data_IF_701865996914
#
_entry.id   IF_701865996914
#
_cell.length_a   1.000
_cell.length_b   1.000
_cell.length_c   1.000
_cell.angle_alpha   90.00
_cell.angle_beta   90.00
_cell.angle_gamma   90.00
#
_symmetry.space_group_name_H-M   'P 1'
#
loop_
_entity.id
_entity.type
_entity.pdbx_description
1 polymer ?
#
# COMPACT_ATOMS: atom_id res chain seq x y z
N UNK A 1 -0.29 -4.31 7.44
CA UNK A 1 -1.11 -4.23 6.18
C UNK A 1 -2.34 -5.06 5.93
N UNK A 2 -2.08 -6.59 5.51
CA UNK A 2 -3.33 -7.06 5.38
C UNK A 2 -3.97 -6.83 6.61
N UNK A 3 -3.86 -7.64 7.71
CA UNK A 3 -4.69 -7.18 8.61
C UNK A 3 -5.28 -5.86 9.32
N UNK A 4 -4.65 -5.00 8.94
CA UNK A 4 -5.08 -3.64 8.94
C UNK A 4 -6.17 -3.51 8.21
N UNK A 5 -5.82 -3.62 7.00
CA UNK A 5 -6.86 -3.76 5.86
C UNK A 5 -8.50 -4.58 5.94
N UNK A 6 -8.30 -5.70 6.65
CA UNK A 6 -9.56 -6.21 6.88
C UNK A 6 -10.21 -5.69 8.07
N UNK A 7 -9.35 -5.44 9.27
CA UNK A 7 -9.91 -4.23 10.47
C UNK A 7 -10.44 -2.55 9.81
N UNK A 8 -9.97 -2.35 8.93
CA UNK A 8 -10.81 -1.19 7.93
C UNK A 8 -11.93 -1.46 7.68
N UNK A 9 -11.96 -2.43 6.71
CA UNK A 9 -13.23 -3.01 5.59
C UNK A 9 -14.02 -3.23 6.98
N UNK A 10 -14.09 -3.96 8.20
CA UNK A 10 -15.07 -3.79 9.07
C UNK A 10 -15.41 -2.54 9.57
N UNK A 11 -14.38 -1.92 10.37
CA UNK A 11 -14.43 -0.40 10.47
C UNK A 11 -15.49 0.27 9.53
N UNK A 12 -15.25 0.52 8.45
CA UNK A 12 -15.92 1.38 7.32
C UNK A 12 -17.02 0.31 6.76
N UNK A 13 -17.67 -1.08 7.04
CA UNK A 13 -18.83 -2.06 6.47
C UNK A 13 -18.57 -2.13 5.16
N UNK A 14 -17.18 -2.68 4.94
CA UNK A 14 -16.93 -3.18 3.64
C UNK A 14 -17.04 -4.32 3.18
N UNK A 15 -18.10 -4.53 2.57
CA UNK A 15 -18.63 -6.42 2.73
C UNK A 15 -17.39 -6.99 1.66
N UNK A 16 -17.37 -8.72 2.16
CA UNK A 16 -16.19 -9.22 1.65
C UNK A 16 -16.52 -9.81 0.22
N UNK A 17 -16.33 -8.98 -0.82
CA UNK A 17 -16.82 -9.55 -2.12
C UNK A 17 -15.56 -10.02 -2.97
N UNK A 18 -16.09 -10.35 -4.15
CA UNK A 18 -15.07 -10.96 -4.74
C UNK A 18 -13.98 -9.46 -5.42
N UNK A 19 -14.52 -8.52 -5.69
CA UNK A 19 -13.98 -7.11 -5.87
C UNK A 19 -12.66 -6.65 -4.52
N UNK A 20 -13.33 -7.27 -3.70
CA UNK A 20 -12.33 -6.39 -2.56
C UNK A 20 -11.57 -7.93 -1.87
N UNK A 21 -11.65 -8.83 -2.43
CA UNK A 21 -10.75 -9.88 -2.22
C UNK A 21 -9.25 -9.79 -3.03
N UNK A 22 -9.28 -9.13 -4.67
CA UNK A 22 -8.65 -8.78 -5.75
C UNK A 22 -8.05 -7.87 -4.80
N UNK A 23 -8.37 -6.74 -4.28
CA UNK A 23 -7.89 -5.56 -3.49
C UNK A 23 -6.78 -5.88 -2.01
N UNK A 24 -7.48 -7.01 -1.44
CA UNK A 24 -6.76 -7.55 -0.50
C UNK A 24 -5.70 -8.27 -1.01
N UNK A 25 -5.29 -8.82 -1.70
CA UNK A 25 -4.81 -9.77 -2.50
C UNK A 25 -3.63 -8.59 -3.48
N UNK A 26 -4.02 -7.67 -3.57
CA UNK A 26 -3.18 -6.58 -4.51
C UNK A 26 -2.36 -6.00 -3.47
N UNK A 27 -3.00 -5.84 -2.24
CA UNK A 27 -2.17 -5.04 -1.06
C UNK A 27 -1.71 -6.21 -0.41
N UNK A 28 -1.47 -7.25 -0.28
CA UNK A 28 -0.28 -8.43 0.10
C UNK A 28 0.60 -8.56 -0.86
N UNK A 29 0.78 -8.75 -2.35
CA UNK A 29 1.30 -7.84 -3.56
C UNK A 29 2.25 -7.30 -3.07
N UNK A 30 1.60 -6.03 -2.78
CA UNK A 30 2.55 -4.64 -2.54
C UNK A 30 3.43 -4.56 -1.12
N UNK A 31 2.67 -4.85 0.02
CA UNK A 31 3.33 -5.35 0.99
C UNK A 31 4.70 -6.29 0.82
N UNK A 32 4.61 -7.59 0.27
CA UNK A 32 5.84 -8.23 0.16
C UNK A 32 6.99 -7.61 -0.77
N UNK A 33 6.75 -6.72 -1.86
CA UNK A 33 7.93 -6.32 -2.56
C UNK A 33 8.04 -4.90 -1.96
N UNK A 34 7.49 -4.26 -0.76
CA UNK A 34 8.25 -3.40 0.17
C UNK A 34 9.25 -4.55 0.77
N UNK A 35 8.36 -5.55 1.67
CA UNK A 35 9.67 -5.92 2.73
C UNK A 35 10.76 -6.36 1.93
N UNK A 36 10.47 -7.06 0.90
CA UNK A 36 11.87 -7.91 -0.01
C UNK A 36 12.51 -6.76 -0.44
N UNK A 37 12.24 -5.81 -0.75
CA UNK A 37 13.29 -4.96 -1.24
C UNK A 37 14.04 -3.80 -0.24
N UNK A 38 13.38 -3.71 0.58
CA UNK A 38 13.69 -3.32 1.95
C UNK A 38 15.12 -3.87 2.74
N UNK A 39 14.54 -5.51 2.66
CA UNK A 39 15.81 -6.76 3.17
C UNK A 39 16.77 -6.75 2.50
N UNK A 40 16.30 -6.69 0.62
CA UNK A 40 17.73 -6.66 0.19
C UNK A 40 19.04 -5.49 0.51
N UNK A 41 17.86 -4.52 0.32
CA UNK A 41 18.92 -3.52 0.31
C UNK A 41 19.47 -3.10 1.36
N UNK A 42 18.81 -3.20 2.99
CA UNK A 42 19.25 -3.52 3.77
C UNK A 42 20.64 -4.95 4.27
N UNK A 43 20.24 -6.16 3.49
CA UNK A 43 21.63 -7.15 3.72
C UNK A 43 22.54 -6.95 2.80
N UNK A 44 22.25 -6.28 1.77
CA UNK A 44 23.58 -5.69 0.82
C UNK A 44 24.26 -4.25 1.18
N UNK A 45 23.84 -3.88 1.91
CA UNK A 45 24.38 -2.26 2.12
C UNK A 45 25.64 -2.76 3.09
N UNK A 46 26.93 -1.87 2.59
CA UNK A 46 27.86 -2.00 3.28
C UNK A 46 28.50 -1.39 4.16
N UNK A 47 27.47 -0.24 4.81
CA UNK A 47 27.32 0.37 5.87
C UNK A 47 27.74 -0.40 6.90
N UNK A 48 28.73 0.11 8.13
CA UNK A 48 29.58 -0.28 9.55
C UNK A 48 27.98 -0.37 10.41
N UNK A 49 27.23 0.68 10.64
CA UNK A 49 26.04 0.33 11.47
C UNK A 49 24.91 -0.33 10.81
N UNK A 50 24.13 -1.23 11.98
CA UNK A 50 22.60 -1.18 11.39
C UNK A 50 21.71 -0.13 11.56
N UNK A 51 22.31 0.95 11.88
CA UNK A 51 20.80 2.14 11.76
C UNK A 51 21.59 2.63 10.39
N UNK A 52 22.32 2.98 9.95
CA UNK A 52 22.44 3.49 8.71
C UNK A 52 22.21 2.58 7.51
N UNK A 53 22.40 1.64 7.74
CA UNK A 53 21.55 0.30 6.81
C UNK A 53 20.52 0.60 6.82
N UNK A 54 19.63 0.59 7.99
CA UNK A 54 18.02 0.57 8.11
C UNK A 54 17.77 1.75 7.56
N UNK A 55 18.17 3.06 7.76
CA UNK A 55 18.01 4.41 6.77
C UNK A 55 17.96 4.33 5.67
N UNK A 56 19.28 3.69 5.32
CA UNK A 56 19.56 3.86 3.30
C UNK A 56 18.28 3.10 3.06
N UNK A 57 18.05 2.24 3.51
CA UNK A 57 17.26 1.09 2.91
C UNK A 57 15.80 1.91 2.72
N UNK A 58 15.69 2.22 3.99
CA UNK A 58 14.25 2.75 4.30
C UNK A 58 14.03 4.27 2.90
N UNK A 59 15.25 5.01 2.87
CA UNK A 59 15.02 6.39 2.25
C UNK A 59 14.56 6.25 0.65
N UNK A 60 15.61 4.86 0.41
CA UNK A 60 15.77 4.55 -1.17
C UNK A 60 14.65 3.87 -1.05
N UNK A 61 14.18 3.12 -1.06
CA UNK A 61 12.71 2.57 -1.19
C UNK A 61 11.40 3.03 -0.84
N UNK A 62 11.73 3.86 0.62
CA UNK A 62 10.41 4.69 1.03
C UNK A 62 10.23 5.62 -0.97
N UNK A 63 11.34 6.36 -1.19
CA UNK A 63 11.07 7.44 -2.40
C UNK A 63 10.66 6.54 -3.52
N UNK A 64 11.04 5.46 -3.89
CA UNK A 64 10.37 4.45 -4.53
C UNK A 64 8.77 4.11 -4.42
N UNK A 65 8.67 3.70 -3.37
CA UNK A 65 7.18 3.53 -2.88
C UNK A 65 5.83 4.61 -2.94
N UNK A 66 6.87 5.82 -2.72
CA UNK A 66 5.58 6.65 -2.91
C UNK A 66 5.84 7.37 -3.65
N UNK A 67 6.80 7.26 -5.14
CA UNK A 67 6.77 7.64 -6.39
C UNK A 67 5.87 6.67 -7.37
N UNK A 68 5.54 5.56 -6.72
CA UNK A 68 4.94 4.19 -8.01
C UNK A 68 4.02 3.75 -7.48
N UNK A 69 3.52 4.25 -6.22
CA UNK A 69 2.06 3.54 -5.53
C UNK A 69 1.43 5.26 -5.76
N UNK A 70 1.73 5.84 -5.09
CA UNK A 70 0.99 7.58 -4.72
C UNK A 70 0.50 7.92 -5.68
N UNK A 71 1.53 7.86 -7.12
CA UNK A 71 1.82 8.83 -8.47
C UNK A 71 0.46 8.29 -9.47
N UNK A 72 0.18 6.40 -9.43
CA UNK A 72 -0.22 5.75 -10.32
C UNK A 72 -1.48 5.89 -9.80
N UNK A 73 -1.72 5.33 -8.27
CA UNK A 73 -2.86 5.09 -7.65
C UNK A 73 -3.67 6.22 -7.76
N UNK A 74 -2.92 7.65 -7.05
CA UNK A 74 -4.09 8.75 -7.22
C UNK A 74 -5.05 8.73 -8.34
N UNK A 75 -3.91 8.62 -9.77
CA UNK A 75 -4.62 8.71 -10.58
C UNK A 75 -5.76 8.16 -11.34
N UNK A 76 -5.84 6.44 -10.74
CA UNK A 76 -6.87 5.75 -10.62
C UNK A 76 -8.25 6.30 -9.73
N UNK A 77 -8.00 6.63 -8.26
CA UNK A 77 -8.64 7.06 -7.28
C UNK A 77 -9.53 8.37 -7.71
N UNK A 78 -8.73 9.13 -8.08
CA UNK A 78 -9.39 11.15 -8.75
C UNK A 78 -10.55 9.86 -9.64
N UNK A 79 -9.93 9.71 -11.22
CA UNK A 79 -10.79 9.55 -12.00
C UNK A 79 -12.13 8.18 -11.30
N UNK A 80 -11.98 7.63 -10.86
CA UNK A 80 -12.93 6.50 -9.81
C UNK A 80 -14.01 7.63 -9.00
N UNK A 81 -13.70 8.55 -8.22
CA UNK A 81 -14.03 9.64 -7.34
C UNK A 81 -15.27 10.62 -8.25
N UNK A 82 -15.16 10.88 -9.35
CA UNK A 82 -16.02 11.23 -10.46
C UNK A 82 -17.03 10.10 -11.33
N UNK A 83 -16.92 8.63 -10.47
CA UNK A 83 -17.93 8.02 -10.76
C UNK A 83 -19.18 7.81 -10.14
N UNK A 84 -20.55 7.95 -10.85
CA UNK A 84 -21.71 8.04 -10.35
C UNK A 84 -21.90 6.93 -10.05
N UNK A 85 -21.19 5.95 -9.47
CA UNK A 85 -22.04 4.66 -8.91
C UNK A 85 -21.20 4.09 -7.63
N UNK A 86 -22.48 3.99 -6.36
CA UNK A 86 -21.98 3.75 -4.99
C UNK A 86 -21.06 2.61 -4.91
N UNK A 87 -21.07 1.94 -5.60
CA UNK A 87 -19.89 0.60 -5.54
C UNK A 87 -18.82 1.00 -5.93
N UNK A 88 -18.57 1.82 -6.82
CA UNK A 88 -16.86 2.42 -7.11
C UNK A 88 -16.82 3.54 -5.99
N UNK A 89 -17.19 4.25 -4.96
CA UNK A 89 -17.22 5.35 -4.44
C UNK A 89 -16.87 4.62 -3.48
N UNK A 90 -17.50 3.29 -2.90
CA UNK A 90 -16.90 2.73 -1.49
C UNK A 90 -16.36 1.97 -1.46
N UNK A 91 -16.30 1.28 -2.55
CA UNK A 91 -15.13 -0.47 -2.62
C UNK A 91 -13.73 0.33 -3.27
N UNK A 92 -13.29 0.61 -4.23
CA UNK A 92 -12.49 1.33 -4.93
C UNK A 92 -12.27 2.43 -4.12
N UNK A 93 -12.58 3.43 -4.05
CA UNK A 93 -12.14 4.93 -3.19
C UNK A 93 -11.28 4.42 -1.92
N UNK A 94 -12.79 4.31 -0.99
CA UNK A 94 -12.15 3.68 0.21
C UNK A 94 -11.12 2.93 0.54
N UNK A 95 -11.70 1.55 0.08
CA UNK A 95 -10.22 0.71 -0.16
C UNK A 95 -9.01 1.08 -0.70
N UNK A 96 -9.04 1.66 -1.41
CA UNK A 96 -7.26 2.39 -2.16
C UNK A 96 -6.49 3.39 -0.75
N UNK A 97 -7.45 4.43 -0.62
CA UNK A 97 -6.94 5.48 0.56
C UNK A 97 -6.86 4.70 1.72
N UNK A 98 -7.10 3.08 1.96
CA UNK A 98 -6.53 2.37 3.01
C UNK A 98 -5.35 1.72 2.73
N UNK A 99 -4.85 1.13 1.64
CA UNK A 99 -4.52 0.36 1.12
C UNK A 99 -2.96 1.60 1.04
N UNK A 100 -3.24 2.58 0.81
CA UNK A 100 -2.19 3.79 0.34
C UNK A 100 -1.45 4.48 1.62
N UNK A 101 -2.19 4.52 2.76
CA UNK A 101 -2.23 5.20 4.02
C UNK A 101 -0.80 3.88 4.67
N UNK A 102 -1.92 2.50 5.00
CA UNK A 102 -1.06 1.82 5.50
C UNK A 102 -0.32 1.00 5.17
N UNK A 103 -0.07 1.08 3.30
CA UNK A 103 1.07 0.58 2.90
C UNK A 103 2.19 1.86 2.81
N UNK A 104 1.93 3.25 3.75
CA UNK A 104 3.36 3.90 3.58
C UNK A 104 3.67 4.01 4.95
N UNK A 105 2.26 3.26 5.90
CA UNK A 105 3.13 3.90 7.38
C UNK A 105 3.62 2.09 7.60
N UNK A 106 3.84 1.10 6.64
CA UNK A 106 4.31 0.07 7.26
C UNK A 106 5.20 -0.35 6.89
#
# INVERSE_FOLDING_TARGET
>A
ITCDMIGMMYLWNIELNAISLVNLVMSVGISLEFCAHICRDFLLSSHRSRLKRAEHALAYMGSSVFSGITLTKIGGIVVLGFSHSQLFHIFYFRMFICIVSFGAAH
#
